data_IF_992729489890
#
_entry.id   IF_992729489890
#
_cell.length_a   1.000
_cell.length_b   1.000
_cell.length_c   1.000
_cell.angle_alpha   90.00
_cell.angle_beta   90.00
_cell.angle_gamma   90.00
#
_symmetry.space_group_name_H-M   'P 1'
#
loop_
_entity.id
_entity.type
_entity.pdbx_description
1 polymer ?
#
# COMPACT_ATOMS: atom_id res chain seq x y z
N UNK A 1 -5.44 15.85 1.60
CA UNK A 1 -4.94 16.58 0.29
C UNK A 1 -5.65 17.67 -0.06
N UNK A 2 -7.15 17.88 -0.01
CA UNK A 2 -7.61 19.28 -0.16
C UNK A 2 -6.94 20.77 0.00
N UNK A 3 -6.48 20.71 1.13
CA UNK A 3 -5.15 21.93 1.91
C UNK A 3 -4.06 22.15 0.95
N UNK A 4 -3.39 21.29 0.30
CA UNK A 4 -1.99 20.91 -0.44
C UNK A 4 -2.46 21.68 -1.49
N UNK A 5 -3.62 20.68 -2.42
CA UNK A 5 -4.41 21.22 -3.44
C UNK A 5 -4.53 22.65 -3.70
N UNK A 6 -5.54 23.11 -2.58
CA UNK A 6 -5.68 24.93 -2.85
C UNK A 6 -4.49 25.46 -3.15
N UNK A 7 -3.55 25.12 -1.67
CA UNK A 7 -2.11 26.16 -1.99
C UNK A 7 -1.28 26.15 -3.46
N UNK A 8 -1.04 24.56 -3.79
CA UNK A 8 -0.39 24.45 -4.69
C UNK A 8 -1.06 25.30 -6.43
N UNK A 9 -2.79 25.29 -6.08
CA UNK A 9 -3.07 25.97 -7.31
C UNK A 9 -3.25 27.77 -6.89
N UNK A 10 -3.14 28.39 -6.10
CA UNK A 10 -2.72 29.52 -5.58
C UNK A 10 -0.81 29.98 -6.66
N UNK A 11 -0.58 28.92 -6.99
CA UNK A 11 0.70 29.09 -7.35
C UNK A 11 0.85 28.65 -8.99
N UNK A 12 -0.17 28.04 -9.38
CA UNK A 12 -0.27 27.11 -10.52
C UNK A 12 0.99 26.24 -10.78
N UNK A 13 0.90 25.15 -9.07
CA UNK A 13 2.04 24.05 -9.33
C UNK A 13 0.86 22.94 -9.23
N UNK A 14 1.09 21.83 -10.48
CA UNK A 14 0.86 20.72 -10.31
C UNK A 14 0.87 19.67 -9.02
N UNK A 15 -0.36 19.19 -8.75
CA UNK A 15 -0.02 17.86 -6.82
C UNK A 15 -0.52 16.62 -7.88
N UNK A 16 1.16 16.07 -7.51
CA UNK A 16 1.30 14.70 -7.99
C UNK A 16 1.41 13.86 -6.73
N UNK A 17 -0.01 12.99 -6.48
CA UNK A 17 0.11 12.07 -5.27
C UNK A 17 0.86 10.61 -5.24
N UNK A 18 1.31 10.51 -4.78
CA UNK A 18 1.99 9.28 -4.58
C UNK A 18 1.02 8.14 -3.73
N UNK A 19 -0.03 7.40 -4.07
CA UNK A 19 -0.92 6.41 -4.09
C UNK A 19 -0.49 4.78 -3.92
N UNK A 20 1.02 4.44 -4.40
CA UNK A 20 1.57 3.63 -4.28
C UNK A 20 0.99 2.63 -3.80
N UNK A 21 0.94 2.58 -2.31
CA UNK A 21 0.54 1.70 -0.85
C UNK A 21 -0.97 2.05 -0.19
N UNK A 22 -1.75 2.85 -1.03
CA UNK A 22 -3.51 3.47 -0.93
C UNK A 22 -4.50 2.76 -1.03
N UNK A 23 -4.27 1.25 -1.61
CA UNK A 23 -4.91 0.35 -2.01
C UNK A 23 -4.75 -0.81 -0.88
N UNK A 24 -6.36 -1.40 -0.93
CA UNK A 24 -7.42 -1.04 -0.88
C UNK A 24 -7.82 -0.22 -0.24
N UNK A 25 -9.16 0.65 -0.31
CA UNK A 25 -10.55 0.59 -0.96
C UNK A 25 -10.11 0.77 -2.31
N UNK A 26 -11.16 0.44 -2.96
CA UNK A 26 -11.33 0.59 -4.83
C UNK A 26 -11.67 2.00 -4.86
N UNK A 27 -12.20 3.13 -3.97
CA UNK A 27 -12.93 3.87 -4.60
C UNK A 27 -11.38 4.68 -4.36
N UNK A 28 -10.47 4.53 -3.72
CA UNK A 28 -9.29 5.45 -3.88
C UNK A 28 -8.74 5.59 -4.95
N UNK A 29 -8.64 4.69 -6.25
CA UNK A 29 -8.50 4.56 -7.94
C UNK A 29 -9.09 5.97 -8.43
N UNK A 30 -9.87 6.84 -7.38
CA UNK A 30 -10.55 7.80 -7.97
C UNK A 30 -10.67 9.12 -7.07
N UNK A 31 -10.39 8.71 -5.82
CA UNK A 31 -10.79 9.89 -4.85
C UNK A 31 -9.75 11.14 -4.66
N UNK A 32 -8.48 10.50 -4.74
CA UNK A 32 -7.46 11.39 -5.06
C UNK A 32 -7.46 12.67 -6.47
N UNK A 33 -8.20 11.91 -7.33
CA UNK A 33 -8.35 12.74 -8.18
C UNK A 33 -9.20 13.74 -8.67
N UNK A 34 -10.64 13.15 -7.29
CA UNK A 34 -11.87 14.14 -7.62
C UNK A 34 -11.49 15.05 -6.23
N UNK A 35 -10.22 14.86 -5.39
CA UNK A 35 -9.90 15.67 -4.41
C UNK A 35 -9.21 17.15 -5.21
N UNK A 36 -8.90 16.49 -6.23
CA UNK A 36 -8.30 18.00 -6.87
C UNK A 36 -6.28 17.28 -7.39
N UNK A 37 -5.89 16.26 -7.15
CA UNK A 37 -5.01 15.81 -7.40
C UNK A 37 -4.58 16.31 -9.11
N UNK A 38 -3.82 16.47 -9.85
CA UNK A 38 -3.16 16.55 -10.88
C UNK A 38 -2.75 15.12 -11.36
N UNK A 39 -2.17 14.25 -10.83
CA UNK A 39 -1.30 12.84 -10.97
C UNK A 39 -1.69 12.07 -10.15
N UNK A 40 -1.77 10.88 -10.30
CA UNK A 40 -2.03 10.10 -9.00
C UNK A 40 -1.45 8.80 -9.74
N UNK A 41 -0.42 8.16 -8.97
CA UNK A 41 0.71 6.71 -9.06
C UNK A 41 0.14 5.91 -7.96
N UNK A 42 -0.36 4.31 -8.93
CA UNK A 42 -1.18 3.64 -8.35
C UNK A 42 0.60 2.52 -8.54
N UNK A 43 0.70 1.56 -7.18
CA UNK A 43 1.52 0.33 -7.71
C UNK A 43 1.05 -0.68 -8.17
N UNK A 44 1.09 -1.61 -9.40
CA UNK A 44 0.40 -3.10 -9.84
C UNK A 44 0.74 -4.39 -8.56
N UNK A 45 2.05 -3.80 -8.59
CA UNK A 45 2.54 -5.20 -7.89
C UNK A 45 2.56 -5.27 -6.17
N UNK A 46 1.59 -3.90 -6.06
CA UNK A 46 0.95 -4.32 -4.43
C UNK A 46 -0.18 -5.09 -4.18
N UNK A 47 -1.03 -4.61 -3.87
CA UNK A 47 -2.47 -4.56 -3.61
C UNK A 47 -3.51 -5.26 -4.74
N UNK A 48 -2.80 -4.84 -5.83
CA UNK A 48 -3.58 -5.01 -7.10
C UNK A 48 -2.63 -7.01 -7.60
N UNK A 49 -1.71 -6.81 -7.01
CA UNK A 49 -1.24 -7.99 -7.25
C UNK A 49 -0.49 -8.66 -9.12
N UNK A 50 -0.43 -7.22 -9.57
CA UNK A 50 0.22 -7.73 -10.43
C UNK A 50 1.80 -7.81 -11.10
N UNK A 51 2.37 -7.43 -12.06
CA UNK A 51 4.06 -7.74 -12.18
C UNK A 51 4.65 -6.60 -10.88
N UNK A 52 5.29 -6.72 -10.03
CA UNK A 52 6.04 -6.12 -9.29
C UNK A 52 6.56 -4.67 -9.95
N UNK A 53 7.13 -4.79 -11.34
CA UNK A 53 7.47 -3.65 -11.57
C UNK A 53 6.57 -2.60 -12.37
N UNK A 54 5.63 -2.76 -12.14
CA UNK A 54 4.69 -1.89 -12.83
C UNK A 54 3.57 -0.79 -12.21
N UNK A 55 2.95 -0.01 -12.51
CA UNK A 55 2.65 0.81 -12.07
C UNK A 55 1.20 1.69 -13.16
N UNK A 56 1.26 2.19 -12.13
CA UNK A 56 -0.21 3.09 -13.09
C UNK A 56 -0.08 4.36 -12.72
N UNK A 57 0.02 5.48 -13.86
CA UNK A 57 0.30 7.12 -13.78
C UNK A 57 -1.25 7.29 -14.28
N UNK A 58 -2.12 8.18 -13.67
CA UNK A 58 -3.24 8.45 -14.05
C UNK A 58 -3.34 10.06 -13.99
N UNK A 59 -4.21 10.66 -14.49
CA UNK A 59 -4.26 12.37 -14.54
C UNK A 59 -4.92 13.33 -15.50
N UNK A 60 -4.39 14.43 -15.58
CA UNK A 60 -4.82 15.56 -16.27
C UNK A 60 -4.06 15.05 -17.76
N UNK A 61 -4.64 15.16 -18.50
CA UNK A 61 -4.40 14.83 -20.04
C UNK A 61 -2.48 15.56 -20.28
N UNK A 62 -2.56 16.32 -20.54
CA UNK A 62 -1.53 17.28 -20.56
C UNK A 62 -0.53 16.93 -19.77
N UNK A 63 -0.24 16.65 -18.64
CA UNK A 63 0.76 15.73 -17.80
C UNK A 63 0.89 14.56 -18.65
N UNK A 64 -0.03 13.70 -18.79
CA UNK A 64 -0.13 12.44 -18.98
C UNK A 64 0.85 12.69 -20.97
N UNK A 65 0.50 13.24 -21.54
CA UNK A 65 1.14 12.87 -22.55
C UNK A 65 2.77 13.47 -22.19
N UNK A 66 3.18 14.57 -21.45
CA UNK A 66 4.51 15.04 -21.54
C UNK A 66 5.27 13.96 -20.51
N UNK A 67 4.53 13.06 -19.34
CA UNK A 67 5.24 12.17 -18.89
C UNK A 67 5.38 11.26 -20.36
N UNK A 68 4.38 10.46 -21.02
CA UNK A 68 4.69 9.62 -22.18
C UNK A 68 5.87 10.21 -23.02
N UNK A 69 6.08 10.98 -23.12
CA UNK A 69 7.20 11.78 -24.22
C UNK A 69 8.25 11.22 -23.86
N UNK A 70 8.11 11.52 -22.11
CA UNK A 70 9.54 11.04 -21.37
C UNK A 70 10.29 9.57 -21.49
N UNK A 71 8.89 8.41 -21.51
CA UNK A 71 8.93 7.43 -21.17
C UNK A 71 9.48 6.71 -22.94
N UNK A 72 9.92 4.94 -22.36
CA UNK A 72 9.96 4.54 -23.26
C UNK A 72 8.81 4.39 -24.79
N UNK A 73 8.86 4.30 -25.98
CA UNK A 73 10.38 4.21 -26.88
C UNK A 73 10.64 5.72 -26.65
N UNK A 74 10.58 6.79 -26.61
CA UNK A 74 11.02 7.98 -26.48
C UNK A 74 12.43 8.28 -26.20
N UNK A 75 12.93 8.87 -26.08
CA UNK A 75 14.74 9.42 -25.75
C UNK A 75 14.52 10.11 -24.97
N UNK A 76 13.40 9.83 -23.99
CA UNK A 76 13.71 10.41 -22.47
C UNK A 76 14.06 10.30 -21.33
N UNK A 77 13.98 10.83 -20.01
CA UNK A 77 14.66 10.35 -19.02
C UNK A 77 13.82 8.81 -18.22
N UNK A 78 12.80 9.24 -18.58
CA UNK A 78 12.58 7.40 -18.31
C UNK A 78 12.44 6.38 -19.60
N UNK A 79 13.55 6.46 -20.41
CA UNK A 79 13.43 5.42 -21.19
C UNK A 79 14.13 4.19 -20.36
N UNK A 80 14.83 4.74 -20.15
CA UNK A 80 15.41 3.27 -19.47
C UNK A 80 14.30 2.55 -18.31
N UNK A 81 13.52 2.78 -17.42
CA UNK A 81 12.41 2.52 -17.37
C UNK A 81 11.13 1.59 -17.70
N UNK A 82 11.60 1.31 -18.64
CA UNK A 82 10.87 0.36 -19.48
C UNK A 82 10.01 -1.01 -19.05
N UNK A 83 9.16 -0.82 -19.67
CA UNK A 83 7.99 -1.80 -18.96
C UNK A 83 7.63 -2.76 -20.24
N UNK A 84 7.98 -4.10 -20.05
CA UNK A 84 7.67 -5.09 -21.02
C UNK A 84 5.91 -5.14 -21.27
N UNK A 85 5.64 -5.68 -22.49
CA UNK A 85 3.98 -5.64 -23.25
C UNK A 85 3.31 -6.75 -22.32
N UNK A 86 4.28 -8.08 -21.53
CA UNK A 86 3.73 -9.08 -20.82
C UNK A 86 3.26 -8.50 -19.55
N UNK A 87 4.50 -7.65 -18.86
CA UNK A 87 3.58 -7.03 -17.86
C UNK A 87 2.85 -5.70 -17.20
N UNK A 88 2.71 -5.30 -18.94
CA UNK A 88 1.45 -4.64 -19.37
C UNK A 88 0.01 -4.85 -19.02
N UNK A 89 0.35 -6.46 -19.72
CA UNK A 89 -0.74 -7.31 -20.18
C UNK A 89 -1.58 -7.64 -18.51
N UNK A 90 -0.14 -8.18 -17.85
CA UNK A 90 -0.71 -9.00 -16.59
C UNK A 90 -0.98 -7.76 -15.67
N UNK A 91 -0.44 -5.93 -15.76
CA UNK A 91 -0.99 -5.37 -14.95
C UNK A 91 -2.72 -4.73 -14.85
N UNK A 92 -3.26 -5.16 -16.38
CA UNK A 92 -4.59 -5.24 -17.03
C UNK A 92 -5.56 -5.95 -16.56
N UNK A 93 -4.72 -7.43 -16.43
CA UNK A 93 -6.22 -8.48 -16.20
C UNK A 93 -5.45 -8.08 -14.55
N UNK A 94 -5.12 -7.56 -14.19
CA UNK A 94 -4.36 -7.22 -12.36
C UNK A 94 -5.82 -6.43 -11.90
N UNK A 95 -5.83 -5.20 -12.50
CA UNK A 95 -6.50 -4.38 -12.60
C UNK A 95 -8.24 -4.93 -12.72
N UNK A 96 -8.50 -5.33 -13.59
CA UNK A 96 -9.51 -6.08 -13.54
C UNK A 96 -9.82 -7.02 -12.80
N UNK A 97 -9.15 -7.86 -12.10
CA UNK A 97 -9.36 -8.36 -10.86
C UNK A 97 -10.03 -8.21 -9.68
N UNK A 98 -9.08 -6.84 -10.02
CA UNK A 98 -8.86 -5.79 -8.30
C UNK A 98 -10.29 -5.21 -8.17
N UNK A 99 -10.70 -4.50 -9.14
CA UNK A 99 -11.68 -4.40 -9.12
C UNK A 99 -13.62 -4.49 -9.14
N UNK A 100 -13.41 -6.12 -9.26
CA UNK A 100 -14.47 -7.09 -9.21
C UNK A 100 -14.16 -7.75 -7.50
N UNK A 101 -13.37 -7.65 -7.21
CA UNK A 101 -13.33 -7.82 -5.46
C UNK A 101 -14.29 -7.49 -4.86
N UNK A 102 -15.25 -8.34 -4.22
CA UNK A 102 -16.32 -8.52 -3.22
C UNK A 102 -15.34 -7.76 -1.71
N UNK A 103 -14.98 -6.56 -1.74
CA UNK A 103 -13.84 -5.67 -0.62
C UNK A 103 -14.55 -6.05 0.65
N UNK A 104 -15.92 -6.19 0.83
CA UNK A 104 -16.43 -6.47 2.44
C UNK A 104 -16.47 -7.81 2.80
N UNK A 105 -16.56 -8.98 1.63
CA UNK A 105 -16.14 -10.18 2.16
C UNK A 105 -14.51 -10.66 2.14
N UNK A 106 -13.60 -9.73 1.52
CA UNK A 106 -12.68 -9.84 1.63
C UNK A 106 -12.42 -9.46 3.39
N UNK A 107 -12.23 -8.32 3.91
CA UNK A 107 -12.25 -7.60 4.90
C UNK A 107 -12.89 -8.66 6.11
N UNK A 108 -14.06 -9.01 6.09
CA UNK A 108 -14.59 -9.92 6.74
C UNK A 108 -13.33 -11.65 7.05
N UNK A 109 -12.85 -11.34 5.97
CA UNK A 109 -11.79 -12.87 5.52
C UNK A 109 -10.78 -12.27 6.83
N UNK A 110 -10.15 -11.12 6.49
CA UNK A 110 -9.25 -10.65 6.89
C UNK A 110 -9.40 -10.60 8.62
N UNK A 111 -10.56 -10.15 8.99
CA UNK A 111 -10.75 -10.30 10.33
C UNK A 111 -10.87 -11.49 10.78
N UNK A 112 -11.50 -12.53 10.24
CA UNK A 112 -11.22 -14.14 10.98
C UNK A 112 -10.10 -14.10 11.33
N UNK A 113 -9.17 -14.02 10.60
CA UNK A 113 -7.84 -14.13 10.16
C UNK A 113 -7.09 -13.73 11.39
N UNK A 114 -7.38 -12.68 11.71
CA UNK A 114 -6.77 -11.70 12.85
C UNK A 114 -7.63 -12.18 13.96
N UNK A 115 -8.20 -12.32 14.15
CA UNK A 115 -9.28 -13.47 15.35
C UNK A 115 -8.37 -14.21 15.54
N UNK A 116 -7.97 -15.52 15.10
CA UNK A 116 -7.88 -16.50 14.75
C UNK A 116 -5.76 -16.80 15.74
N UNK A 117 -5.05 -15.51 15.20
CA UNK A 117 -3.97 -15.04 15.54
C UNK A 117 -4.32 -14.74 16.86
N UNK A 118 -5.01 -13.36 16.96
CA UNK A 118 -5.17 -13.50 18.56
C UNK A 118 -5.57 -14.32 19.08
N UNK A 119 -6.28 -15.16 19.16
CA UNK A 119 -6.91 -16.21 20.19
C UNK A 119 -5.52 -17.07 20.24
N UNK A 120 -4.60 -17.47 19.52
CA UNK A 120 -3.86 -18.40 19.67
C UNK A 120 -3.04 -17.79 20.36
N UNK A 121 -2.32 -16.15 20.42
CA UNK A 121 -1.31 -15.85 20.96
C UNK A 121 -1.72 -15.03 22.62
N UNK A 122 -3.39 -15.46 23.01
CA UNK A 122 -3.72 -14.85 24.05
C UNK A 122 -2.68 -15.83 25.59
N UNK A 123 -2.25 -16.76 25.39
CA UNK A 123 -1.11 -17.08 26.28
C UNK A 123 -0.40 -16.78 26.51
N UNK A 124 0.30 -16.01 25.59
CA UNK A 124 1.78 -14.97 25.89
C UNK A 124 1.61 -14.33 26.81
N UNK A 125 2.15 -14.63 28.47
CA UNK A 125 2.30 -13.92 29.14
C UNK A 125 3.13 -12.64 28.59
N UNK A 126 2.95 -11.64 29.82
CA UNK A 126 4.00 -10.05 29.29
C UNK A 126 3.37 -9.50 28.31
N UNK A 127 2.21 -9.62 27.46
CA UNK A 127 1.43 -9.13 25.91
C UNK A 127 0.58 -8.26 26.24
N UNK A 128 0.25 -7.14 25.55
CA UNK A 128 -1.35 -6.51 25.39
C UNK A 128 -1.51 -7.22 24.15
N UNK A 129 -2.65 -8.16 23.35
CA UNK A 129 -2.88 -8.40 22.18
C UNK A 129 -4.24 -7.84 22.08
N UNK A 130 -4.02 -7.07 20.72
CA UNK A 130 -5.58 -6.09 20.13
C UNK A 130 -5.71 -6.59 18.62
N UNK A 131 -6.73 -5.94 18.19
CA UNK A 131 -6.65 -5.99 16.53
C UNK A 131 -7.08 -4.55 16.34
N UNK A 132 -6.07 -3.90 15.72
CA UNK A 132 -5.84 -2.44 15.17
C UNK A 132 -5.87 -2.31 13.36
N UNK A 133 -6.79 -1.24 13.02
CA UNK A 133 -6.68 -0.44 11.57
C UNK A 133 -5.66 0.94 11.81
N UNK A 134 -4.82 0.78 10.72
CA UNK A 134 -4.11 1.87 10.57
C UNK A 134 -4.84 3.24 10.51
N UNK A 135 -4.73 4.58 11.54
CA UNK A 135 -5.27 5.48 11.34
C UNK A 135 -4.68 7.07 10.68
N UNK A 136 -3.70 6.13 9.87
CA UNK A 136 -2.66 7.15 9.31
C UNK A 136 -1.62 6.58 8.15
N UNK A 137 -0.65 7.39 7.24
CA UNK A 137 0.58 6.93 6.70
C UNK A 137 -0.03 6.18 5.71
N UNK A 138 1.12 5.38 5.08
CA UNK A 138 0.89 4.53 3.49
C UNK A 138 0.65 3.23 3.96
N UNK A 139 -0.25 2.79 5.14
CA UNK A 139 -0.82 1.64 5.11
C UNK A 139 -2.42 1.82 4.91
N UNK A 140 -3.02 1.01 4.28
CA UNK A 140 -4.22 0.77 3.71
C UNK A 140 -4.79 0.74 4.82
N UNK A 141 -6.04 1.38 5.06
CA UNK A 141 -6.82 1.81 6.33
C UNK A 141 -7.11 0.90 6.81
N UNK A 142 -8.22 0.22 5.47
CA UNK A 142 -9.13 -1.46 6.12
C UNK A 142 -8.49 -2.56 5.93
N UNK A 143 -7.71 -2.52 6.57
CA UNK A 143 -6.64 -3.80 6.33
C UNK A 143 -6.63 -4.00 7.92
N UNK A 144 -7.41 -4.66 8.23
CA UNK A 144 -6.70 -4.97 10.01
C UNK A 144 -5.47 -5.62 10.41
N UNK A 145 -4.89 -5.34 11.14
CA UNK A 145 -3.85 -5.88 12.28
C UNK A 145 -3.62 -6.43 13.01
N UNK A 146 -2.96 -7.55 13.89
CA UNK A 146 -3.00 -7.68 15.05
C UNK A 146 -1.61 -7.32 15.44
N UNK A 147 -2.01 -6.37 16.91
CA UNK A 147 -0.96 -5.33 17.53
C UNK A 147 -0.69 -6.25 18.52
N UNK A 148 0.63 -6.79 18.65
CA UNK A 148 0.98 -7.03 20.10
C UNK A 148 1.97 -6.16 20.60
N UNK A 149 1.87 -5.81 21.99
CA UNK A 149 2.51 -4.49 22.72
C UNK A 149 3.42 -5.18 24.06
N UNK A 150 3.98 -5.67 23.56
CA UNK A 150 5.34 -6.52 24.65
C UNK A 150 5.97 -4.99 25.36
N UNK A 151 6.08 -5.64 26.99
CA UNK A 151 6.54 -5.31 28.03
C UNK A 151 8.61 -5.66 27.73
N UNK A 152 9.46 -5.08 27.38
CA UNK A 152 10.53 -5.16 27.37
C UNK A 152 11.21 -5.55 28.86
N UNK A 153 10.91 -5.02 29.62
CA UNK A 153 11.09 -5.56 31.34
C UNK A 153 11.24 -6.48 31.52
N UNK A 154 9.85 -6.76 31.36
CA UNK A 154 8.74 -8.70 31.69
C UNK A 154 9.33 -9.44 30.63
N UNK A 155 10.17 -9.18 29.66
CA UNK A 155 10.78 -10.54 28.69
C UNK A 155 12.34 -10.54 28.84
N UNK A 156 12.74 -9.74 29.65
CA UNK A 156 14.28 -9.27 29.33
C UNK A 156 14.77 -9.41 28.49
N UNK A 157 14.55 -8.47 27.24
CA UNK A 157 14.73 -8.52 25.67
C UNK A 157 14.07 -7.05 25.16
N UNK A 158 15.08 -6.10 24.21
CA UNK A 158 14.68 -5.29 23.72
C UNK A 158 13.60 -5.59 22.19
N UNK A 159 13.12 -4.84 22.14
CA UNK A 159 11.96 -5.37 20.33
C UNK A 159 13.06 -5.79 19.28
N UNK A 160 14.21 -5.35 19.11
CA UNK A 160 15.23 -5.52 18.16
C UNK A 160 15.87 -7.32 18.28
N UNK A 161 15.88 -7.57 19.89
CA UNK A 161 16.02 -8.86 19.98
C UNK A 161 15.33 -9.87 19.29
N UNK A 162 13.79 -8.90 19.41
CA UNK A 162 13.08 -9.98 19.26
C UNK A 162 12.70 -10.15 18.16
N UNK A 163 12.70 -8.96 17.21
CA UNK A 163 12.31 -9.00 15.70
C UNK A 163 13.62 -9.83 15.14
N UNK A 164 14.53 -9.98 15.16
CA UNK A 164 15.74 -10.38 14.96
C UNK A 164 15.78 -12.43 15.26
N UNK A 165 15.21 -12.78 16.18
CA UNK A 165 14.63 -13.88 16.66
C UNK A 165 14.04 -14.61 15.85
N UNK A 166 12.60 -13.41 15.80
CA UNK A 166 11.88 -13.67 14.43
C UNK A 166 12.00 -13.85 13.55
N UNK A 167 12.87 -13.22 12.96
CA UNK A 167 13.20 -13.25 11.33
C UNK A 167 14.15 -14.54 11.26
N UNK A 168 15.11 -14.59 12.15
CA UNK A 168 15.79 -16.02 12.41
C UNK A 168 15.20 -17.19 12.27
N UNK A 169 14.21 -17.33 12.85
CA UNK A 169 13.30 -18.78 13.27
C UNK A 169 13.01 -19.41 12.39
N UNK A 170 12.81 -20.76 12.26
CA UNK A 170 11.96 -21.36 11.51
C UNK A 170 10.63 -22.01 12.16
N UNK A 171 9.44 -21.55 11.34
CA UNK A 171 9.55 -20.41 10.15
C UNK A 171 10.01 -19.28 10.56
N UNK A 172 10.79 -18.51 9.70
CA UNK A 172 11.04 -17.14 9.35
C UNK A 172 9.61 -15.98 9.82
N UNK A 173 9.62 -15.56 10.89
CA UNK A 173 8.22 -14.44 11.08
C UNK A 173 8.80 -13.33 10.47
N UNK A 174 8.63 -12.51 9.54
CA UNK A 174 8.61 -10.85 9.63
C UNK A 174 7.54 -10.22 10.18
N UNK A 175 7.84 -8.95 11.31
CA UNK A 175 6.50 -8.47 12.02
C UNK A 175 7.12 -6.80 10.93
N UNK A 176 6.01 -6.13 11.53
CA UNK A 176 6.47 -4.01 11.19
C UNK A 176 6.65 -4.01 12.89
N UNK A 177 7.66 -3.31 13.02
CA UNK A 177 7.95 -2.85 14.39
C UNK A 177 7.80 -1.56 14.42
N UNK A 178 6.80 -0.82 15.42
CA UNK A 178 6.14 1.09 15.44
C UNK A 178 6.50 1.23 16.60
#
# INVERSE_FOLDING_TARGET
LKEIVRLANERAVPVIVDAAAELPPVCNLQSFLSEGADLVIFSGGKAMCGPNDTGILCGRADLIKAARAQAFPNAGIGRALKVSKEQIIGLIYALQRFIKIDWNSEQLRWEKVCEKILHRLKSINCTNISIAYATHGARPLIVPRVCLTIDPIMLGKDLSQIDHQLERGKPAIAVVMD
#
